data_IF_861269793791
#
_entry.id   IF_861269793791
#
_cell.length_a   1.000
_cell.length_b   1.000
_cell.length_c   1.000
_cell.angle_alpha   90.00
_cell.angle_beta   90.00
_cell.angle_gamma   90.00
#
_symmetry.space_group_name_H-M   'P 1'
#
loop_
_entity.id
_entity.type
_entity.pdbx_description
1 polymer ?
#
# COMPACT_ATOMS: atom_id res chain seq x y z
N UNK A 1 -10.54 -19.43 -31.42
CA UNK A 1 -8.82 -18.82 -30.92
C UNK A 1 -8.81 -17.73 -30.24
N UNK A 2 -9.94 -16.94 -30.51
CA UNK A 2 -9.83 -15.43 -30.19
C UNK A 2 -9.73 -15.74 -27.90
N UNK A 3 -10.81 -16.59 -27.90
CA UNK A 3 -10.78 -16.83 -26.56
C UNK A 3 -9.52 -17.27 -25.90
N UNK A 4 -8.94 -18.40 -25.97
CA UNK A 4 -7.38 -18.47 -25.92
C UNK A 4 -6.66 -17.49 -25.25
N UNK A 5 -6.75 -16.14 -26.28
CA UNK A 5 -5.25 -15.51 -26.38
C UNK A 5 -5.94 -14.26 -25.36
N UNK A 6 -7.23 -14.17 -25.26
CA UNK A 6 -7.66 -13.48 -23.79
C UNK A 6 -7.57 -14.38 -22.89
N UNK A 7 -8.03 -15.28 -22.48
CA UNK A 7 -7.60 -15.95 -21.29
C UNK A 7 -6.05 -16.00 -21.14
N UNK A 8 -5.03 -16.38 -21.61
CA UNK A 8 -3.60 -16.19 -21.81
C UNK A 8 -3.36 -14.58 -21.08
N UNK A 9 -3.90 -14.11 -21.83
CA UNK A 9 -3.64 -12.16 -21.69
C UNK A 9 -4.12 -12.14 -20.35
N UNK A 10 -4.93 -12.45 -19.70
CA UNK A 10 -5.74 -12.52 -18.32
C UNK A 10 -5.47 -12.82 -17.27
N UNK A 11 -4.63 -14.14 -17.61
CA UNK A 11 -3.69 -15.11 -16.54
C UNK A 11 -2.17 -14.33 -16.81
N UNK A 12 -1.90 -14.02 -17.64
CA UNK A 12 -0.55 -13.21 -17.39
C UNK A 12 -0.72 -11.94 -16.71
N UNK A 13 -1.93 -11.70 -16.87
CA UNK A 13 -2.32 -9.98 -16.04
C UNK A 13 -2.20 -10.36 -14.42
N UNK A 14 -2.69 -11.16 -14.50
CA UNK A 14 -3.34 -11.89 -12.86
C UNK A 14 -1.96 -12.15 -12.64
N UNK A 15 -0.77 -13.09 -12.73
CA UNK A 15 0.11 -13.04 -12.62
C UNK A 15 1.15 -11.77 -12.57
N UNK A 16 1.10 -11.67 -13.41
CA UNK A 16 2.27 -9.60 -12.99
C UNK A 16 1.61 -9.03 -12.36
N UNK A 17 -0.17 -9.10 -11.70
CA UNK A 17 -0.10 -7.99 -11.15
C UNK A 17 -0.15 -9.03 -9.50
N UNK A 18 -0.10 -10.06 -8.88
CA UNK A 18 0.22 -10.60 -7.69
C UNK A 18 1.52 -11.13 -7.86
N UNK A 19 2.65 -10.69 -8.88
CA UNK A 19 3.82 -10.57 -8.66
C UNK A 19 4.21 -9.30 -7.88
N UNK A 20 3.83 -8.11 -8.65
CA UNK A 20 3.88 -6.96 -8.01
C UNK A 20 2.99 -6.71 -6.98
N UNK A 21 2.06 -7.34 -6.30
CA UNK A 21 1.87 -7.16 -5.14
C UNK A 21 2.84 -7.58 -3.62
N UNK A 22 3.11 -9.17 -3.94
CA UNK A 22 4.51 -9.45 -3.62
C UNK A 22 5.65 -8.77 -3.12
N UNK A 23 5.64 -7.99 -4.29
CA UNK A 23 6.72 -7.16 -4.39
C UNK A 23 7.25 -6.22 -3.70
N UNK A 24 5.37 -5.47 -3.39
CA UNK A 24 5.15 -4.53 -2.72
C UNK A 24 5.24 -4.73 -1.20
N UNK A 25 4.67 -5.65 -0.87
CA UNK A 25 4.50 -6.49 0.31
C UNK A 25 5.95 -6.88 0.75
N UNK A 26 7.05 -7.19 0.35
CA UNK A 26 8.71 -7.45 0.13
C UNK A 26 9.36 -5.94 0.38
N UNK A 27 8.61 -5.45 -0.45
CA UNK A 27 9.51 -3.73 -0.57
C UNK A 27 9.40 -2.92 1.13
N UNK A 28 8.11 -2.86 1.02
CA UNK A 28 7.38 -2.64 2.74
C UNK A 28 8.09 -3.39 3.85
N UNK A 29 8.17 -4.73 3.55
CA UNK A 29 8.81 -5.29 5.17
C UNK A 29 10.01 -4.97 5.17
N UNK A 30 10.59 -4.84 3.90
CA UNK A 30 12.30 -5.08 4.00
C UNK A 30 12.41 -3.33 4.30
N UNK A 31 11.74 -2.41 3.79
CA UNK A 31 11.69 -0.92 4.32
C UNK A 31 11.82 -0.72 5.76
N UNK A 32 10.72 -1.47 6.41
CA UNK A 32 10.05 -1.68 7.97
C UNK A 32 11.49 -2.00 8.94
N UNK A 33 12.37 -3.08 7.99
CA UNK A 33 13.94 -3.48 8.93
C UNK A 33 15.02 -2.71 8.21
N UNK A 34 14.98 -1.74 7.65
CA UNK A 34 16.12 -0.93 7.36
C UNK A 34 16.67 0.13 8.74
N UNK A 35 17.83 -0.40 8.61
CA UNK A 35 18.92 1.20 9.79
C UNK A 35 19.49 1.67 9.08
N UNK A 36 19.90 1.86 7.99
CA UNK A 36 20.42 2.51 7.28
C UNK A 36 19.76 3.06 5.64
N UNK A 37 20.58 4.12 5.05
CA UNK A 37 19.77 5.02 4.04
C UNK A 37 20.03 4.09 2.86
N UNK A 38 21.29 3.09 3.14
CA UNK A 38 21.47 1.98 1.74
C UNK A 38 20.71 0.69 1.82
N UNK A 39 20.29 0.13 2.83
CA UNK A 39 19.34 -0.43 3.50
C UNK A 39 18.24 -0.39 2.62
N UNK A 40 17.49 0.66 3.17
CA UNK A 40 16.61 1.45 2.95
C UNK A 40 16.22 1.56 1.40
N UNK A 41 17.43 2.00 0.57
CA UNK A 41 17.80 2.17 -1.02
C UNK A 41 17.52 1.50 -1.96
N UNK A 42 18.25 0.45 -1.12
CA UNK A 42 17.85 -1.11 -1.89
C UNK A 42 16.86 -1.58 -1.87
N UNK A 43 15.89 -1.90 -0.58
CA UNK A 43 14.86 -2.16 -0.19
C UNK A 43 13.29 -1.71 -1.37
N UNK A 44 13.70 -0.26 -1.76
CA UNK A 44 12.96 0.84 -2.23
C UNK A 44 13.21 0.39 -3.80
N UNK A 45 14.32 0.27 -4.32
CA UNK A 45 14.58 0.26 -5.46
C UNK A 45 14.03 -0.94 -6.33
N UNK A 46 13.76 -2.10 -5.59
CA UNK A 46 12.77 -3.23 -5.90
C UNK A 46 11.36 -2.65 -6.62
N UNK A 47 10.63 -1.60 -5.47
CA UNK A 47 9.40 -0.77 -5.70
C UNK A 47 9.38 -0.19 -7.30
N UNK A 48 10.23 0.26 -7.49
CA UNK A 48 10.40 0.99 -8.55
C UNK A 48 9.61 0.58 -10.31
N UNK A 49 9.42 -0.86 -10.32
CA UNK A 49 8.85 -1.09 -11.32
C UNK A 49 7.26 -1.19 -10.81
N UNK A 50 6.83 -1.13 -9.44
CA UNK A 50 5.46 -1.09 -9.12
C UNK A 50 4.53 0.09 -10.35
N UNK A 51 4.59 1.30 -9.78
CA UNK A 51 4.54 2.29 -10.93
C UNK A 51 4.23 1.62 -12.23
N UNK A 52 4.89 1.14 -13.19
CA UNK A 52 4.30 1.03 -14.35
C UNK A 52 3.51 -0.29 -14.15
N UNK A 53 4.16 -1.27 -13.76
CA UNK A 53 3.74 -2.53 -13.89
C UNK A 53 2.67 -3.15 -13.56
N UNK A 54 1.88 -2.11 -12.33
CA UNK A 54 0.98 -2.44 -11.76
C UNK A 54 -0.44 -1.72 -12.54
N UNK A 55 -0.60 -0.61 -13.24
CA UNK A 55 -1.51 -0.68 -14.10
C UNK A 55 -1.54 -1.14 -15.27
N UNK A 56 -0.34 -1.70 -15.79
CA UNK A 56 -0.34 -2.80 -17.22
C UNK A 56 -0.90 -4.11 -16.61
N UNK A 57 -0.51 -4.97 -15.33
CA UNK A 57 -1.11 -5.83 -15.09
C UNK A 57 -2.50 -5.28 -14.77
N UNK A 58 -2.74 -4.53 -14.00
CA UNK A 58 -4.17 -4.31 -13.86
C UNK A 58 -5.55 -4.30 -15.62
N UNK A 59 -4.56 -3.44 -16.65
CA UNK A 59 -5.56 -3.08 -17.69
C UNK A 59 -5.59 -4.59 -18.14
N UNK A 60 -4.42 -5.44 -18.25
CA UNK A 60 -4.41 -6.36 -19.21
C UNK A 60 -5.37 -7.38 -18.78
N UNK A 61 -5.10 -8.18 -17.21
CA UNK A 61 -6.13 -8.89 -16.31
C UNK A 61 -7.07 -8.26 -16.85
N UNK A 62 -7.97 -7.04 -16.20
CA UNK A 62 -9.43 -6.67 -16.62
C UNK A 62 -9.89 -6.33 -17.80
N UNK A 63 -9.27 -5.73 -18.87
CA UNK A 63 -8.98 -5.89 -20.06
C UNK A 63 -9.52 -7.44 -21.08
N UNK A 64 -8.50 -8.02 -20.77
CA UNK A 64 -8.81 -9.45 -21.02
C UNK A 64 -10.17 -10.37 -20.40
N UNK A 65 -10.17 -10.16 -19.30
CA UNK A 65 -11.39 -10.92 -18.44
C UNK A 65 -12.67 -9.98 -18.71
N UNK A 66 -12.77 -9.12 -19.18
CA UNK A 66 -14.09 -8.81 -19.68
C UNK A 66 -14.50 -9.04 -21.10
N UNK A 67 -13.60 -8.54 -21.85
CA UNK A 67 -13.14 -9.20 -23.36
C UNK A 67 -13.81 -10.86 -23.63
N UNK A 68 -13.00 -11.55 -22.00
CA UNK A 68 -13.57 -12.85 -21.87
C UNK A 68 -15.25 -13.13 -21.92
N UNK A 69 -16.16 -11.90 -20.71
CA UNK A 69 -17.21 -12.16 -20.75
C UNK A 69 -18.43 -12.06 -21.70
N UNK A 70 -17.25 -10.95 -22.59
CA UNK A 70 -18.63 -10.28 -23.52
C UNK A 70 -18.75 -10.90 -25.05
N UNK A 71 -17.10 -12.00 -24.52
CA UNK A 71 -17.35 -13.39 -26.25
C UNK A 71 -17.68 -14.63 -26.02
N UNK A 72 -17.17 -15.29 -24.87
CA UNK A 72 -17.67 -16.19 -24.78
C UNK A 72 -18.96 -16.64 -23.88
N UNK A 73 -19.77 -17.35 -24.20
CA UNK A 73 -21.08 -17.40 -23.71
C UNK A 73 -20.60 -18.54 -22.69
N UNK A 74 -20.05 -19.36 -22.27
CA UNK A 74 -19.46 -19.86 -21.06
C UNK A 74 -19.43 -18.75 -19.86
N UNK A 75 -19.19 -17.55 -19.96
CA UNK A 75 -18.87 -16.35 -18.74
C UNK A 75 -20.27 -15.25 -18.99
N UNK A 76 -20.85 -15.34 -17.81
CA UNK A 76 -21.65 -14.21 -17.91
C UNK A 76 -21.66 -13.42 -16.60
N UNK A 77 -21.87 -11.78 -17.06
CA UNK A 77 -21.81 -11.01 -16.18
C UNK A 77 -22.87 -10.84 -14.51
N UNK A 78 -23.90 -11.85 -15.13
CA UNK A 78 -24.74 -12.27 -13.89
C UNK A 78 -23.93 -13.31 -13.00
N UNK A 79 -22.94 -13.74 -13.41
CA UNK A 79 -22.47 -14.81 -12.22
C UNK A 79 -21.53 -13.91 -11.08
N UNK A 80 -22.44 -14.53 -10.06
CA UNK A 80 -22.31 -13.94 -8.78
C UNK A 80 -20.29 -13.86 -8.68
N UNK A 81 -19.73 -14.05 -8.72
CA UNK A 81 -18.35 -14.89 -9.15
C UNK A 81 -17.55 -13.49 -9.50
N UNK A 82 -18.01 -13.53 -11.18
CA UNK A 82 -17.56 -12.62 -11.98
C UNK A 82 -17.74 -10.82 -11.09
N UNK A 83 -18.66 -10.57 -10.88
CA UNK A 83 -19.21 -9.27 -10.02
C UNK A 83 -18.32 -9.04 -8.66
N UNK A 84 -18.32 -10.38 -8.25
CA UNK A 84 -17.71 -9.94 -6.60
C UNK A 84 -16.12 -10.11 -7.09
N UNK A 85 -15.54 -10.66 -7.93
CA UNK A 85 -14.24 -10.52 -8.61
C UNK A 85 -13.91 -8.88 -9.41
N UNK A 86 -14.71 -8.43 -9.73
CA UNK A 86 -14.50 -6.92 -10.48
C UNK A 86 -14.91 -5.64 -9.24
N UNK A 87 -15.68 -6.13 -7.97
CA UNK A 87 -15.39 -5.65 -6.96
C UNK A 87 -14.42 -5.09 -6.14
N UNK A 88 -13.59 -6.71 -5.81
CA UNK A 88 -12.21 -6.78 -5.35
C UNK A 88 -10.95 -5.55 -6.13
N UNK A 89 -11.17 -6.08 -7.58
CA UNK A 89 -10.48 -5.47 -8.25
C UNK A 89 -10.33 -4.23 -7.84
N UNK A 90 -11.54 -3.47 -8.52
CA UNK A 90 -12.15 -1.63 -8.14
C UNK A 90 -11.75 -1.43 -6.42
N UNK A 91 -11.84 -2.35 -5.69
CA UNK A 91 -11.35 -1.88 -4.13
C UNK A 91 -10.17 -2.12 -4.45
N UNK A 92 -9.59 -2.87 -4.84
CA UNK A 92 -7.46 -2.93 -4.88
C UNK A 92 -7.15 -1.67 -5.87
N UNK A 93 -8.29 -1.20 -6.84
CA UNK A 93 -7.73 -0.15 -7.54
C UNK A 93 -7.69 0.71 -7.32
N UNK A 94 -8.57 1.32 -6.01
CA UNK A 94 -9.10 2.32 -5.48
C UNK A 94 -7.45 2.52 -3.93
N UNK A 95 -7.97 1.34 -2.81
CA UNK A 95 -6.85 1.53 -2.46
C UNK A 95 -5.15 1.42 -2.94
N UNK A 96 -4.99 1.04 -3.61
CA UNK A 96 -3.35 0.85 -4.11
C UNK A 96 -3.15 2.00 -4.88
N UNK A 97 -4.11 2.37 -5.48
CA UNK A 97 -3.78 4.08 -6.75
C UNK A 97 -4.00 5.40 -5.80
N UNK A 98 -5.06 5.21 -5.01
CA UNK A 98 -5.14 6.23 -3.87
C UNK A 98 -4.29 6.74 -2.59
N UNK A 99 -3.97 4.86 -2.08
CA UNK A 99 -3.69 4.97 -0.56
C UNK A 99 -1.85 4.89 -0.65
N UNK A 100 -1.35 3.47 -1.52
CA UNK A 100 -0.52 3.39 -1.72
C UNK A 100 1.02 3.72 -2.72
N UNK A 101 0.12 4.13 -3.70
CA UNK A 101 1.00 4.71 -4.83
C UNK A 101 1.38 5.86 -4.32
N UNK A 102 0.78 6.96 -3.72
CA UNK A 102 1.21 8.71 -3.37
C UNK A 102 2.37 8.61 -2.14
N UNK A 103 2.49 7.45 -1.07
CA UNK A 103 3.23 7.74 0.08
C UNK A 103 4.55 6.56 -0.60
N UNK A 104 4.31 5.83 -1.46
CA UNK A 104 5.33 4.88 -1.48
C UNK A 104 6.40 5.92 -2.81
N UNK A 105 6.39 7.10 -3.85
CA UNK A 105 6.75 7.33 -4.57
C UNK A 105 7.34 8.28 -3.58
N UNK A 106 6.67 9.29 -3.06
CA UNK A 106 7.65 10.03 -1.61
C UNK A 106 8.89 9.81 -0.99
N UNK A 107 8.16 8.49 -0.27
CA UNK A 107 9.29 7.54 0.04
C UNK A 107 10.49 6.88 -0.75
N UNK A 108 10.58 7.18 -1.97
CA UNK A 108 11.60 6.78 -2.70
C UNK A 108 12.52 7.72 -2.75
N UNK A 109 11.57 9.30 -3.24
CA UNK A 109 12.04 10.58 -3.21
C UNK A 109 13.06 10.82 -2.02
N UNK A 110 12.09 11.02 -0.88
CA UNK A 110 12.63 11.29 0.25
C UNK A 110 14.28 10.17 0.92
N UNK A 111 14.39 8.49 0.16
CA UNK A 111 15.61 7.87 0.35
C UNK A 111 16.44 8.11 -0.75
N UNK A 112 16.18 8.31 -1.41
CA UNK A 112 16.99 9.10 -2.73
C UNK A 112 18.03 10.45 -2.15
N UNK A 113 16.86 11.31 -1.74
CA UNK A 113 17.44 12.95 -1.08
C UNK A 113 18.00 12.73 -0.10
N UNK A 114 17.98 11.69 0.71
CA UNK A 114 18.91 11.57 2.35
C UNK A 114 20.38 11.34 1.80
N UNK A 115 21.15 11.58 3.00
CA UNK A 115 22.50 11.22 2.75
C UNK A 115 23.01 10.11 3.21
N UNK A 116 23.78 9.82 3.29
CA UNK A 116 24.41 8.42 3.62
C UNK A 116 24.54 7.93 4.89
N UNK A 117 24.04 6.90 6.12
CA UNK A 117 24.31 6.79 7.40
C UNK A 117 23.36 6.63 7.94
N UNK A 118 23.08 6.41 8.96
CA UNK A 118 22.04 6.12 10.16
C UNK A 118 20.91 6.84 9.16
N UNK A 119 19.65 5.74 9.51
CA UNK A 119 18.34 6.48 9.28
C UNK A 119 17.60 7.32 9.77
N UNK A 120 17.12 8.40 8.77
CA UNK A 120 16.86 9.54 10.13
C UNK A 120 15.81 9.19 10.31
N UNK A 121 15.64 10.11 11.37
CA UNK A 121 14.07 9.62 12.71
C UNK A 121 12.71 9.36 11.74
N UNK A 122 12.32 10.73 11.14
CA UNK A 122 11.43 11.43 9.97
C UNK A 122 11.41 10.35 9.17
N UNK A 123 12.43 9.57 8.46
CA UNK A 123 12.33 8.92 7.59
C UNK A 123 11.92 7.27 8.16
N UNK A 124 12.53 6.63 9.18
CA UNK A 124 12.33 5.49 10.29
C UNK A 124 10.47 5.62 10.38
N UNK A 125 10.01 6.71 11.35
CA UNK A 125 8.45 7.02 11.09
C UNK A 125 7.41 6.82 9.91
N UNK A 126 7.84 6.97 9.22
CA UNK A 126 7.44 7.19 7.45
C UNK A 126 6.94 5.60 6.99
N UNK A 127 8.53 4.85 7.08
CA UNK A 127 8.62 3.49 6.54
C UNK A 127 8.04 2.23 7.32
N UNK A 128 8.13 2.94 8.93
CA UNK A 128 7.42 2.05 9.69
C UNK A 128 5.74 2.24 10.02
N UNK A 129 5.08 3.36 9.06
CA UNK A 129 3.49 3.63 9.21
C UNK A 129 2.66 2.45 9.13
N UNK A 130 1.77 1.71 10.06
CA UNK A 130 0.90 0.70 10.16
C UNK A 130 0.03 0.79 9.05
N UNK A 131 -0.02 2.19 8.67
CA UNK A 131 -1.25 1.98 7.75
C UNK A 131 -0.20 1.09 6.30
N UNK A 132 0.42 1.75 5.83
CA UNK A 132 1.27 1.58 4.70
C UNK A 132 1.54 -0.24 4.76
N UNK A 133 1.40 -0.96 6.04
CA UNK A 133 1.75 -2.17 6.27
C UNK A 133 0.29 -2.65 6.27
N UNK A 134 -0.45 -2.67 6.60
CA UNK A 134 -1.98 -2.62 6.27
C UNK A 134 -2.51 -2.97 5.53
N UNK A 135 -2.31 -2.19 4.53
CA UNK A 135 -2.93 -1.83 2.88
C UNK A 135 -1.75 -2.72 1.94
N UNK A 136 -0.55 -2.91 1.98
CA UNK A 136 -0.02 -4.06 1.67
C UNK A 136 -0.34 -5.24 2.06
N UNK A 137 -0.62 -5.72 3.19
CA UNK A 137 -1.55 -7.15 3.58
C UNK A 137 -2.38 -7.35 3.46
N UNK A 138 -3.62 -5.98 3.14
CA UNK A 138 -5.08 -5.87 2.25
C UNK A 138 -5.08 -6.32 0.99
N UNK A 139 -4.04 -5.76 0.51
CA UNK A 139 -4.07 -6.24 -0.81
C UNK A 139 -3.62 -7.64 -1.31
N UNK A 140 -2.86 -8.04 -0.78
CA UNK A 140 -2.31 -9.49 -0.79
C UNK A 140 -3.23 -10.39 -0.64
N UNK A 141 -3.83 -10.26 0.91
CA UNK A 141 -5.48 -10.91 0.62
C UNK A 141 -6.35 -10.87 -0.23
N UNK A 142 -6.75 -9.84 -0.16
CA UNK A 142 -7.88 -9.38 -1.16
C UNK A 142 -7.31 -10.16 -2.77
N UNK A 143 -6.17 -10.09 -3.24
CA UNK A 143 -5.28 -10.55 -4.48
C UNK A 143 -5.67 -12.20 -4.02
N UNK A 144 -5.10 -12.71 -2.94
CA UNK A 144 -5.28 -14.53 -3.03
C UNK A 144 -6.73 -14.67 -3.05
N UNK A 145 -8.23 -14.06 -2.39
CA UNK A 145 -8.92 -14.20 -2.12
C UNK A 145 -9.99 -13.90 -3.57
N UNK A 146 -9.28 -13.18 -4.59
CA UNK A 146 -9.95 -13.07 -5.86
C UNK A 146 -9.26 -14.06 -6.78
N UNK A 147 -7.99 -15.03 -6.73
CA UNK A 147 -7.77 -15.87 -7.46
C UNK A 147 -8.72 -17.44 -7.24
N UNK A 148 -8.51 -17.35 -5.48
CA UNK A 148 -9.82 -18.29 -5.10
C UNK A 148 -11.01 -18.26 -5.40
N UNK A 149 -11.80 -17.10 -5.86
CA UNK A 149 -13.04 -17.03 -6.17
C UNK A 149 -12.81 -17.25 -8.10
N UNK A 150 -12.23 -17.21 -8.78
CA UNK A 150 -12.23 -17.20 -10.04
C UNK A 150 -11.61 -19.11 -10.26
N UNK A 151 -10.98 -19.78 -9.22
CA UNK A 151 -10.76 -21.20 -9.43
C UNK A 151 -12.02 -22.24 -8.70
N UNK A 152 -12.46 -21.63 -8.04
CA UNK A 152 -13.51 -22.51 -7.10
C UNK A 152 -14.96 -22.03 -7.96
N UNK A 153 -15.03 -21.34 -9.02
CA UNK A 153 -16.71 -21.22 -9.68
C UNK A 153 -17.52 -21.23 -8.50
N UNK A 154 -17.71 -20.31 -7.53
CA UNK A 154 -18.59 -21.01 -6.28
C UNK A 154 -19.82 -20.55 -7.10
N UNK A 155 -21.54 -21.09 -7.60
CA UNK A 155 -22.26 -20.64 -7.26
C UNK A 155 -22.87 -20.19 -6.04
N UNK A 156 -23.88 -19.51 -6.00
CA UNK A 156 -24.57 -18.21 -5.59
C UNK A 156 -24.46 -18.11 -3.44
N UNK A 157 -24.10 -19.48 -3.43
CA UNK A 157 -23.58 -19.83 -1.76
C UNK A 157 -22.30 -19.07 -1.34
N UNK A 158 -21.70 -19.01 -2.50
CA UNK A 158 -20.04 -18.51 -2.32
C UNK A 158 -20.03 -16.66 -1.96
N UNK A 159 -21.48 -16.16 -2.41
CA UNK A 159 -21.32 -14.96 -2.73
C UNK A 159 -21.53 -14.09 -1.25
N UNK A 160 -22.81 -14.48 -0.41
CA UNK A 160 -22.30 -14.17 1.24
C UNK A 160 -20.95 -14.44 1.54
N UNK A 161 -20.16 -14.82 0.92
CA UNK A 161 -18.92 -15.07 1.88
C UNK A 161 -18.04 -14.07 1.26
N UNK A 162 -18.34 -13.71 -0.23
CA UNK A 162 -17.87 -12.32 -0.88
C UNK A 162 -18.05 -11.16 -0.28
N UNK A 163 -19.44 -11.02 0.27
CA UNK A 163 -20.10 -9.80 0.83
C UNK A 163 -19.65 -9.72 2.02
N UNK A 164 -19.03 -10.84 2.75
CA UNK A 164 -18.96 -10.97 4.05
C UNK A 164 -17.06 -10.48 4.21
N UNK A 165 -16.27 -10.60 2.70
CA UNK A 165 -15.11 -10.20 2.82
C UNK A 165 -14.84 -8.88 2.41
N UNK A 166 -16.16 -8.38 1.62
CA UNK A 166 -16.34 -7.10 0.89
C UNK A 166 -16.70 -5.67 2.28
N UNK A 167 -17.10 -6.32 3.57
CA UNK A 167 -17.72 -5.93 4.67
C UNK A 167 -16.45 -5.66 5.49
N UNK A 168 -15.52 -6.55 5.73
CA UNK A 168 -14.59 -6.74 6.46
C UNK A 168 -13.48 -6.00 6.03
N UNK A 169 -12.82 -5.86 4.71
CA UNK A 169 -12.19 -4.91 4.26
C UNK A 169 -12.64 -3.53 3.93
N UNK A 170 -13.99 -2.98 4.02
CA UNK A 170 -14.42 -2.11 4.17
C UNK A 170 -14.58 -1.33 5.57
N UNK A 171 -14.48 -1.97 6.82
CA UNK A 171 -14.59 -2.15 8.29
C UNK A 171 -12.78 -1.66 8.44
N UNK A 172 -11.80 -2.42 7.70
CA UNK A 172 -10.61 -2.52 8.15
C UNK A 172 -9.94 -1.05 7.21
N UNK A 173 -10.54 -0.72 6.38
CA UNK A 173 -10.20 0.70 5.69
C UNK A 173 -10.53 1.93 6.31
N UNK A 174 -12.09 1.93 6.85
CA UNK A 174 -12.20 2.97 7.54
C UNK A 174 -11.72 2.90 9.04
N UNK A 175 -11.66 2.00 10.03
CA UNK A 175 -10.83 1.77 10.91
C UNK A 175 -8.95 2.44 10.94
N UNK A 176 -8.48 2.03 9.63
CA UNK A 176 -7.00 2.41 9.47
C UNK A 176 -6.58 3.97 9.57
N UNK A 177 -8.02 4.66 8.98
CA UNK A 177 -8.14 5.94 8.35
C UNK A 177 -8.73 6.45 9.60
N UNK A 178 -9.36 5.92 10.60
CA UNK A 178 -9.77 7.39 12.23
C UNK A 178 -8.63 6.89 13.01
N UNK A 179 -7.48 7.11 12.59
CA UNK A 179 -6.16 7.59 13.90
C UNK A 179 -6.31 9.21 13.80
N UNK A 180 -6.29 9.29 14.96
CA UNK A 180 -6.56 11.12 15.00
C UNK A 180 -5.16 11.44 14.86
N UNK A 181 -4.86 12.20 13.55
CA UNK A 181 -3.80 13.29 13.92
C UNK A 181 -3.26 13.66 15.00
N UNK A 182 -2.08 13.36 15.39
CA UNK A 182 -1.09 13.49 16.35
C UNK A 182 -1.14 15.01 16.41
N UNK A 183 -1.65 15.74 17.49
CA UNK A 183 -1.71 17.50 17.21
C UNK A 183 0.24 17.50 17.20
N UNK A 184 -0.17 18.36 16.30
CA UNK A 184 1.41 19.04 16.51
C UNK A 184 2.10 19.32 17.08
N UNK A 185 3.34 18.66 17.29
CA UNK A 185 4.27 18.19 18.45
C UNK A 185 4.55 20.10 18.21
N UNK A 186 4.67 20.73 18.66
CA UNK A 186 5.17 22.27 18.98
C UNK A 186 4.47 23.09 18.44
N UNK A 187 3.28 23.41 18.63
CA UNK A 187 2.62 24.77 19.04
C UNK A 187 2.08 25.07 19.94
N UNK A 188 2.49 26.33 20.68
CA UNK A 188 1.81 27.17 21.77
C UNK A 188 1.84 26.99 23.36
N UNK A 189 1.98 25.41 23.48
CA UNK A 189 2.47 24.82 25.01
C UNK A 189 4.17 24.88 25.03
N UNK A 190 4.82 24.49 24.21
CA UNK A 190 6.43 24.62 24.73
C UNK A 190 6.79 26.39 24.28
N UNK A 191 5.91 27.48 23.37
CA UNK A 191 6.12 28.53 23.33
C UNK A 191 6.17 29.18 24.89
N UNK A 192 4.65 28.57 25.57
CA UNK A 192 4.32 29.10 26.40
C UNK A 192 5.06 28.65 27.88
N UNK A 193 5.66 27.53 27.90
CA UNK A 193 6.81 26.73 29.12
C UNK A 193 8.15 27.57 28.95
N UNK A 194 8.71 27.73 27.56
CA UNK A 194 9.87 28.80 27.38
C UNK A 194 9.47 29.94 27.85
N UNK A 195 8.32 31.07 27.85
CA UNK A 195 7.80 32.44 28.37
C UNK A 195 7.98 32.47 30.12
N UNK A 196 7.38 31.42 30.59
CA UNK A 196 7.96 31.27 31.83
C UNK A 196 9.06 31.16 32.57
N UNK A 197 9.80 30.78 31.98
CA UNK A 197 11.46 31.05 32.67
C UNK A 197 11.46 31.91 32.81
N UNK A 198 12.42 32.66 34.29
CA UNK A 198 12.71 33.85 35.12
C UNK A 198 14.33 34.33 33.82
N UNK A 199 14.06 35.48 33.75
CA UNK A 199 15.34 36.04 33.16
C UNK A 199 16.56 36.21 34.39
N UNK A 200 16.99 35.40 33.97
CA UNK A 200 18.34 35.59 34.44
C UNK A 200 19.16 34.50 35.19
N UNK A 201 20.11 34.02 34.67
CA UNK A 201 21.11 34.64 34.84
C UNK A 201 22.65 34.04 33.89
N UNK A 202 22.61 34.81 33.04
CA UNK A 202 23.69 34.70 32.01
C UNK A 202 24.87 35.70 32.56
N UNK A 203 25.35 35.83 34.26
CA UNK A 203 26.46 36.01 34.62
C UNK A 203 27.47 35.07 34.91
N UNK A 204 28.56 35.99 33.71
CA UNK A 204 29.73 35.89 34.46
C UNK A 204 30.66 34.47 34.89
N UNK A 205 30.99 33.38 33.95
CA UNK A 205 32.67 32.63 34.30
C UNK A 205 33.47 33.27 33.13
N UNK A 206 34.00 34.17 33.32
CA UNK A 206 35.57 34.47 33.04
C UNK A 206 36.14 34.67 34.28
N UNK A 207 37.48 34.04 34.26
CA UNK A 207 38.36 33.92 35.62
C UNK A 207 38.53 32.99 36.61
N UNK A 208 39.37 32.64 37.21
CA UNK A 208 40.16 32.09 38.30
C UNK A 208 39.89 30.41 38.92
N UNK A 209 41.20 30.34 38.14
CA UNK A 209 41.88 29.37 39.43
C UNK A 209 42.64 28.42 38.24
N UNK A 210 44.13 28.69 38.09
CA UNK A 210 45.24 28.50 38.72
C UNK A 210 45.59 26.95 38.61
#
# INVERSE_FOLDING_TARGET
MIDAWLLFGHVIGTVVLVAGIGLEVYAVTAAGRATTVAELRVAVRAARALPVMMPLATLLMTGCGLALVAHDPAFHFGDAWVVAAIGIVVAISVVGGGFSGRPATRLLDAANAAPEGPLPPHLAALVRDPVLLASARITAIAATWAIWLMSVHPHATGTLISLAAATLLSTIAIAASTTPAQPPVGTDADAAALSKLPPGDTGNRTASAA
#
